data_IF_972129127543
#
_entry.id   IF_972129127543
#
_cell.length_a   1.000
_cell.length_b   1.000
_cell.length_c   1.000
_cell.angle_alpha   90.00
_cell.angle_beta   90.00
_cell.angle_gamma   90.00
#
_symmetry.space_group_name_H-M   'P 1'
#
loop_
_entity.id
_entity.type
_entity.pdbx_description
1 polymer ?
#
# COMPACT_ATOMS: atom_id res chain seq x y z
N UNK A 1 -5.66 -31.63 2.39
CA UNK A 1 -5.78 -30.43 2.26
C UNK A 1 -4.65 -29.86 1.93
N UNK A 2 -3.70 -28.85 1.47
CA UNK A 2 -2.43 -28.35 1.55
C UNK A 2 -2.61 -27.22 2.59
N UNK A 3 -1.37 -27.31 3.61
CA UNK A 3 -1.55 -26.75 4.71
C UNK A 3 -1.56 -25.17 4.52
N UNK A 4 -2.28 -24.50 5.21
CA UNK A 4 -2.26 -22.77 4.88
C UNK A 4 -1.27 -22.61 5.77
N UNK A 5 -0.35 -21.72 5.10
CA UNK A 5 1.47 -20.95 5.10
C UNK A 5 1.05 -19.61 5.09
N UNK A 6 1.76 -18.64 5.63
CA UNK A 6 1.49 -16.67 5.17
C UNK A 6 2.16 -16.84 4.03
N UNK A 7 3.13 -17.83 3.28
CA UNK A 7 3.35 -17.51 1.87
C UNK A 7 2.25 -18.05 0.65
N UNK A 8 1.19 -18.87 1.57
CA UNK A 8 0.35 -19.35 0.30
C UNK A 8 -0.82 -18.32 0.25
N UNK A 9 -1.07 -17.42 0.94
CA UNK A 9 -1.63 -16.24 1.47
C UNK A 9 -1.41 -14.88 0.62
N UNK A 10 -0.16 -14.81 0.34
CA UNK A 10 0.80 -13.52 0.33
C UNK A 10 0.58 -13.75 -1.65
N UNK A 11 1.21 -14.96 -1.82
CA UNK A 11 1.15 -15.19 -3.37
C UNK A 11 -0.38 -15.25 -4.45
N UNK A 12 -1.06 -15.16 -3.77
CA UNK A 12 -2.57 -14.36 -5.11
C UNK A 12 -2.36 -12.59 -5.09
N UNK A 13 -2.08 -12.27 -3.39
CA UNK A 13 -2.26 -11.06 -3.66
C UNK A 13 -0.81 -10.35 -4.72
N UNK A 14 0.43 -11.35 -4.63
CA UNK A 14 1.83 -10.79 -5.91
C UNK A 14 0.94 -11.24 -6.93
N UNK A 15 -0.07 -12.29 -7.38
CA UNK A 15 -0.16 -12.64 -8.42
C UNK A 15 -1.18 -11.41 -9.05
N UNK A 16 -2.11 -10.92 -8.20
CA UNK A 16 -2.99 -9.46 -8.50
C UNK A 16 -2.34 -8.79 -9.29
N UNK A 17 -1.40 -8.05 -8.86
CA UNK A 17 -0.61 -6.89 -9.37
C UNK A 17 0.31 -7.45 -10.50
N UNK A 18 0.39 -8.38 -10.91
CA UNK A 18 1.58 -8.95 -12.53
C UNK A 18 -0.13 -9.28 -12.83
N UNK A 19 -1.79 -9.89 -12.73
CA UNK A 19 -2.74 -9.87 -13.59
C UNK A 19 -3.23 -8.14 -13.95
N UNK A 20 -3.59 -7.50 -12.87
CA UNK A 20 -3.53 -6.16 -13.37
C UNK A 20 -2.67 -5.31 -14.08
N UNK A 21 -1.79 -6.12 -14.34
CA UNK A 21 -0.66 -5.07 -15.04
C UNK A 21 -0.62 -5.90 -16.69
N UNK A 22 -1.24 -7.39 -16.60
CA UNK A 22 -1.47 -8.05 -18.02
C UNK A 22 -2.73 -7.77 -18.43
N UNK A 23 -3.41 -7.30 -17.95
CA UNK A 23 -4.66 -7.49 -17.96
C UNK A 23 -5.06 -6.40 -19.30
N UNK A 24 -6.41 -7.02 -20.53
CA UNK A 24 -6.27 -5.97 -21.70
C UNK A 24 -8.16 -5.53 -21.75
N UNK A 25 -8.25 -4.25 -22.54
CA UNK A 25 -7.52 -3.14 -21.80
C UNK A 25 -7.23 -2.96 -20.67
N UNK A 26 -5.94 -2.15 -20.48
CA UNK A 26 -6.00 -1.51 -18.79
C UNK A 26 -6.08 -0.24 -18.69
N UNK A 27 -6.87 0.69 -18.38
CA UNK A 27 -7.21 1.92 -18.50
C UNK A 27 -6.30 2.65 -17.54
N UNK A 28 -5.36 3.85 -18.19
CA UNK A 28 -4.24 4.41 -17.59
C UNK A 28 -3.47 4.01 -18.76
N UNK A 29 -1.92 4.58 -18.50
CA UNK A 29 -0.74 4.92 -18.93
C UNK A 29 -0.27 3.84 -19.43
N UNK A 30 -0.02 2.41 -18.78
CA UNK A 30 1.44 1.65 -19.06
C UNK A 30 0.28 0.16 -19.57
N UNK A 31 0.73 -0.68 -20.82
CA UNK A 31 0.16 -1.66 -20.74
C UNK A 31 0.56 -2.16 -21.85
N UNK A 32 0.69 -3.35 -21.83
CA UNK A 32 1.71 -4.24 -22.84
C UNK A 32 2.49 -3.95 -24.41
N UNK A 33 1.17 -2.53 -24.62
CA UNK A 33 1.12 -2.10 -26.24
C UNK A 33 1.97 -0.47 -26.00
N UNK A 34 2.46 -0.10 -24.60
CA UNK A 34 2.65 1.05 -24.37
C UNK A 34 3.37 1.10 -23.57
N UNK A 35 4.78 1.61 -23.34
CA UNK A 35 5.81 2.01 -23.08
C UNK A 35 6.16 3.33 -22.90
N UNK A 36 6.85 3.53 -21.87
CA UNK A 36 7.38 5.28 -21.70
C UNK A 36 8.59 4.47 -20.86
N UNK A 37 10.03 6.15 -20.95
CA UNK A 37 11.24 5.38 -20.95
C UNK A 37 11.40 5.72 -19.69
N UNK A 38 10.84 5.51 -18.59
CA UNK A 38 11.04 5.25 -17.20
C UNK A 38 9.72 4.32 -16.61
N UNK A 39 8.89 3.66 -16.88
CA UNK A 39 7.68 3.26 -17.24
C UNK A 39 7.56 1.80 -18.19
N UNK A 40 8.19 0.75 -17.56
CA UNK A 40 7.91 -0.52 -18.73
C UNK A 40 6.95 -1.97 -17.89
N UNK A 41 6.18 -2.16 -18.90
CA UNK A 41 5.26 -3.36 -18.55
C UNK A 41 6.14 -4.51 -17.65
N UNK A 42 7.16 -4.53 -18.30
CA UNK A 42 8.14 -5.62 -17.24
C UNK A 42 8.03 -5.11 -15.32
N UNK A 43 8.45 -3.85 -15.61
CA UNK A 43 8.20 -3.38 -13.75
C UNK A 43 7.39 -3.79 -13.13
N UNK A 44 6.20 -3.62 -13.64
CA UNK A 44 4.94 -3.76 -13.27
C UNK A 44 4.93 -5.02 -12.77
N UNK A 45 5.39 -6.26 -13.23
CA UNK A 45 5.73 -7.45 -13.01
C UNK A 45 6.89 -8.13 -12.35
N UNK A 46 7.62 -7.23 -12.38
CA UNK A 46 8.68 -7.33 -11.15
C UNK A 46 8.40 -7.18 -9.87
N UNK A 47 7.02 -6.00 -9.90
CA UNK A 47 6.75 -5.14 -8.91
C UNK A 47 5.64 -6.91 -8.22
N UNK A 48 4.88 -7.60 -9.02
CA UNK A 48 4.54 -8.74 -7.89
C UNK A 48 5.64 -9.35 -7.15
N UNK A 49 6.85 -9.58 -7.95
CA UNK A 49 7.79 -10.19 -7.31
C UNK A 49 8.35 -9.93 -6.27
N UNK A 50 8.55 -8.47 -6.30
CA UNK A 50 9.48 -8.04 -4.83
C UNK A 50 8.28 -7.92 -3.85
N UNK A 51 6.83 -7.29 -4.21
CA UNK A 51 6.33 -7.43 -3.35
C UNK A 51 5.70 -8.52 -2.25
N UNK A 52 6.09 -9.62 -2.93
CA UNK A 52 5.85 -11.16 -2.53
C UNK A 52 6.37 -11.24 -0.74
N UNK A 53 7.55 -10.83 -0.45
CA UNK A 53 8.05 -11.13 0.61
C UNK A 53 7.52 -9.98 1.88
N UNK A 54 7.04 -9.05 1.19
CA UNK A 54 6.75 -7.76 2.65
C UNK A 54 5.01 -8.42 2.44
N UNK A 55 4.30 -9.23 1.53
CA UNK A 55 2.90 -9.14 1.65
C UNK A 55 2.88 -10.33 2.95
N UNK A 56 3.68 -11.17 2.71
CA UNK A 56 4.34 -12.21 3.41
C UNK A 56 4.34 -11.86 4.83
N UNK A 57 5.45 -11.14 5.04
CA UNK A 57 5.32 -10.29 6.09
C UNK A 57 4.02 -9.64 6.98
N UNK A 58 3.78 -9.59 5.89
CA UNK A 58 1.62 -8.35 6.57
C UNK A 58 1.27 -9.96 6.49
N UNK A 59 0.84 -10.73 6.34
CA UNK A 59 0.23 -11.58 6.58
C UNK A 59 0.34 -12.57 7.80
N UNK A 60 1.76 -12.63 8.04
CA UNK A 60 2.62 -12.91 9.51
C UNK A 60 2.49 -12.24 10.68
N UNK A 61 2.23 -10.76 10.39
CA UNK A 61 2.05 -9.51 11.41
C UNK A 61 0.12 -10.01 11.67
N UNK A 62 -0.82 -10.03 10.63
CA UNK A 62 -1.90 -10.29 11.03
C UNK A 62 -2.02 -11.88 11.80
N UNK A 63 -1.50 -12.33 11.87
CA UNK A 63 -2.02 -13.73 12.40
C UNK A 63 -1.20 -13.68 13.61
N UNK A 64 -0.12 -13.07 13.71
CA UNK A 64 0.73 -13.13 15.09
C UNK A 64 1.09 -11.46 15.72
N UNK A 65 -0.22 -11.03 15.97
CA UNK A 65 0.26 -9.31 15.83
C UNK A 65 1.35 -8.64 16.78
N UNK A 66 2.52 -7.89 16.43
CA UNK A 66 3.26 -7.52 17.32
C UNK A 66 2.50 -6.72 18.27
N UNK A 67 2.97 -6.17 19.52
CA UNK A 67 2.77 -5.48 20.59
C UNK A 67 2.56 -4.04 20.01
N UNK A 68 2.92 -3.43 19.04
CA UNK A 68 2.91 -2.31 18.20
C UNK A 68 2.83 -3.06 16.62
N UNK A 69 1.79 -3.18 15.83
CA UNK A 69 1.62 -3.28 14.32
C UNK A 69 1.87 -1.81 13.76
N UNK A 70 2.70 -2.25 12.69
CA UNK A 70 3.79 -0.79 11.87
C UNK A 70 3.11 -1.71 10.23
N UNK A 71 2.27 -0.53 9.73
CA UNK A 71 2.19 -1.29 8.54
C UNK A 71 2.78 -0.35 7.37
N UNK A 72 3.33 1.04 7.83
CA UNK A 72 3.77 1.84 7.14
C UNK A 72 5.27 1.44 6.11
N UNK A 73 6.32 0.68 7.05
CA UNK A 73 7.19 -0.14 6.80
C UNK A 73 6.89 -1.00 5.65
N UNK A 74 5.89 -1.73 5.83
CA UNK A 74 5.64 -2.47 5.35
C UNK A 74 5.53 -1.94 3.33
N UNK A 75 4.81 -0.93 3.26
CA UNK A 75 4.61 0.04 2.40
C UNK A 75 5.90 0.33 1.76
N UNK A 76 6.41 1.10 2.84
CA UNK A 76 7.52 1.73 2.20
C UNK A 76 8.80 0.50 1.41
N UNK A 77 8.70 -0.16 2.32
CA UNK A 77 9.51 -1.47 2.17
C UNK A 77 9.43 -1.83 0.23
N UNK A 78 8.28 -2.53 0.23
CA UNK A 78 7.80 -2.50 -0.88
C UNK A 78 8.09 -1.77 -2.26
N UNK A 79 8.07 -0.63 -1.52
CA UNK A 79 7.78 0.59 -2.94
C UNK A 79 9.40 0.81 -2.74
N UNK A 80 10.10 0.31 -1.79
CA UNK A 80 11.67 1.29 -2.19
C UNK A 80 12.32 -0.44 -2.83
N UNK A 81 12.16 -1.38 -2.78
CA UNK A 81 12.77 -2.47 -3.40
C UNK A 81 12.32 -2.54 -5.02
N UNK A 82 10.83 -2.12 -5.02
CA UNK A 82 10.90 -1.96 -6.59
C UNK A 82 11.18 -0.43 -7.28
N UNK A 83 11.07 -0.08 -6.60
CA UNK A 83 12.19 1.97 -7.52
C UNK A 83 13.62 1.24 -7.64
N UNK A 84 14.35 1.00 -6.50
CA UNK A 84 15.89 0.06 -6.58
C UNK A 84 16.10 -0.67 -6.88
N UNK A 85 15.15 -2.03 -7.16
CA UNK A 85 15.33 -3.03 -8.14
C UNK A 85 15.22 -3.22 -9.84
N UNK A 86 13.90 -3.24 -9.94
CA UNK A 86 13.20 -2.75 -11.06
C UNK A 86 13.77 -1.82 -11.86
N UNK A 87 14.07 -0.42 -10.97
CA UNK A 87 14.42 0.61 -11.77
C UNK A 87 13.48 1.52 -12.33
N UNK A 88 12.14 1.40 -11.63
CA UNK A 88 11.29 2.23 -12.17
C UNK A 88 10.26 2.83 -11.71
N UNK A 89 10.27 4.32 -12.09
CA UNK A 89 9.44 5.25 -11.65
C UNK A 89 7.83 4.81 -11.10
N UNK A 90 7.06 4.58 -11.71
CA UNK A 90 6.19 3.84 -11.92
C UNK A 90 6.01 2.84 -9.86
N UNK A 91 6.07 3.29 -8.95
CA UNK A 91 6.33 3.08 -7.61
C UNK A 91 4.79 2.02 -6.93
N UNK A 92 3.94 1.68 -7.94
CA UNK A 92 2.81 1.03 -7.49
C UNK A 92 1.98 1.99 -5.84
N UNK A 93 2.54 3.02 -5.74
CA UNK A 93 2.19 3.42 -4.39
C UNK A 93 0.73 2.72 -3.82
N UNK A 94 0.01 3.08 -4.39
CA UNK A 94 -1.69 3.06 -4.18
C UNK A 94 -1.64 1.17 -4.01
N UNK A 95 -1.11 0.66 -5.12
CA UNK A 95 -1.41 -0.72 -4.73
C UNK A 95 -0.27 -1.41 -3.52
N UNK A 96 0.51 -0.84 -3.31
CA UNK A 96 0.98 -0.94 -2.24
C UNK A 96 1.06 -0.68 -0.48
N UNK A 97 0.29 0.36 -0.92
CA UNK A 97 -0.57 0.71 0.77
C UNK A 97 -1.86 -0.19 0.71
N UNK A 98 -2.70 -0.76 -0.25
CA UNK A 98 -3.85 -1.23 -0.32
C UNK A 98 -3.66 -2.84 -0.23
N UNK A 99 -2.56 -3.76 -0.68
CA UNK A 99 -2.11 -5.13 -0.58
C UNK A 99 -1.12 -5.04 0.63
N UNK A 100 -0.13 -3.99 1.20
CA UNK A 100 -0.08 -3.78 2.86
C UNK A 100 -0.91 -4.35 3.54
N UNK A 101 -1.97 -3.43 3.81
CA UNK A 101 -3.28 -3.35 4.44
C UNK A 101 -3.68 -4.67 4.05
N UNK A 102 -4.11 -5.33 3.49
CA UNK A 102 -4.99 -6.43 2.76
C UNK A 102 -4.33 -7.53 3.29
N UNK A 103 -2.75 -7.45 3.17
CA UNK A 103 -2.00 -9.09 3.59
C UNK A 103 -2.53 -9.11 5.20
N UNK A 104 -2.12 -7.84 5.63
CA UNK A 104 -2.31 -7.78 7.36
C UNK A 104 -3.62 -8.78 7.62
N UNK A 105 -4.41 -8.18 6.75
CA UNK A 105 -6.22 -8.02 7.26
C UNK A 105 -6.50 -9.23 6.67
N UNK A 106 -5.59 -10.01 6.17
CA UNK A 106 -5.62 -11.62 5.53
C UNK A 106 -5.23 -12.19 6.72
N UNK A 107 -4.19 -11.85 7.51
CA UNK A 107 -3.81 -12.58 7.97
C UNK A 107 -4.22 -12.82 9.23
N UNK A 108 -4.80 -11.73 10.00
CA UNK A 108 -5.90 -11.56 11.19
C UNK A 108 -7.08 -11.82 11.35
N UNK A 109 -7.50 -12.17 9.71
CA UNK A 109 -9.00 -13.12 9.50
C UNK A 109 -9.19 -14.45 9.81
N UNK A 110 -7.36 -14.60 9.21
CA UNK A 110 -7.11 -16.39 9.08
C UNK A 110 -7.21 -16.74 10.55
N UNK A 111 -6.42 -15.39 11.01
CA UNK A 111 -6.15 -16.20 12.94
C UNK A 111 -7.41 -15.88 13.27
N UNK A 112 -8.20 -15.39 13.30
CA UNK A 112 -9.55 -15.49 13.94
C UNK A 112 -10.73 -16.80 13.40
N UNK A 113 -10.16 -17.53 13.01
CA UNK A 113 -11.13 -18.80 12.56
C UNK A 113 -12.00 -17.93 11.24
N UNK A 114 -12.16 -16.83 10.89
CA UNK A 114 -12.99 -16.00 10.18
C UNK A 114 -12.71 -16.26 8.58
N UNK A 115 -13.96 -16.46 7.60
CA UNK A 115 -13.19 -16.17 6.62
C UNK A 115 -14.86 -15.37 5.54
N UNK A 116 -14.67 -14.51 6.14
CA UNK A 116 -15.73 -12.83 5.25
C UNK A 116 -15.56 -12.27 4.75
N UNK A 117 -15.64 -11.82 4.06
CA UNK A 117 -15.80 -11.16 2.48
C UNK A 117 -15.54 -9.41 3.45
N UNK A 118 -16.77 -9.05 4.47
CA UNK A 118 -17.45 -7.91 5.54
C UNK A 118 -16.38 -8.17 6.39
N UNK A 119 -15.90 -8.86 6.54
CA UNK A 119 -14.94 -8.85 8.04
C UNK A 119 -13.46 -8.49 7.56
N UNK A 120 -13.02 -9.25 6.32
CA UNK A 120 -12.01 -8.62 6.00
C UNK A 120 -11.52 -6.78 5.95
N UNK A 121 -12.93 -6.46 5.30
CA UNK A 121 -13.08 -4.83 5.12
C UNK A 121 -13.05 -4.52 6.78
N UNK A 122 -13.77 -5.01 7.47
CA UNK A 122 -14.50 -4.47 9.15
C UNK A 122 -12.43 -4.15 9.52
N UNK A 123 -11.48 -5.28 9.63
CA UNK A 123 -10.48 -6.01 9.97
C UNK A 123 -9.56 -4.82 9.21
N UNK A 124 -9.52 -4.15 8.16
CA UNK A 124 -8.97 -2.89 7.38
C UNK A 124 -9.69 -1.99 7.77
N UNK A 125 -10.46 -1.40 8.00
CA UNK A 125 -10.50 -0.31 8.27
C UNK A 125 -10.31 0.21 9.51
N UNK A 126 -10.37 -0.78 10.67
CA UNK A 126 -10.18 -1.04 11.99
C UNK A 126 -8.30 -0.96 11.98
N UNK A 127 -7.84 -1.93 11.14
CA UNK A 127 -5.89 -1.63 11.07
C UNK A 127 -5.27 -0.16 10.97
N UNK A 128 -6.33 0.51 9.81
CA UNK A 128 -5.79 1.33 9.57
C UNK A 128 -6.36 3.21 10.43
N UNK A 129 -7.45 2.81 10.92
CA UNK A 129 -8.01 3.79 12.26
C UNK A 129 -6.75 3.69 13.31
N UNK A 130 -6.20 2.24 13.57
CA UNK A 130 -5.42 2.18 14.71
C UNK A 130 -3.68 2.56 14.19
N UNK A 131 -4.03 3.04 13.31
CA UNK A 131 -2.31 3.54 12.83
C UNK A 131 -1.75 4.50 13.47
N UNK A 132 -0.30 4.94 13.62
CA UNK A 132 0.21 5.55 14.57
C UNK A 132 0.96 6.70 13.51
N UNK A 133 1.65 7.55 13.95
CA UNK A 133 3.06 8.58 13.37
C UNK A 133 3.56 8.04 12.84
N UNK A 134 3.89 6.85 13.15
CA UNK A 134 5.27 6.47 12.55
C UNK A 134 4.78 5.62 11.07
N UNK A 135 3.41 5.24 11.01
CA UNK A 135 3.19 4.43 10.26
C UNK A 135 2.81 5.70 8.76
N UNK A 136 2.19 7.01 9.22
CA UNK A 136 2.85 8.03 8.57
C UNK A 136 4.06 8.58 7.85
N UNK A 137 5.02 8.48 9.08
CA UNK A 137 6.72 8.73 8.33
C UNK A 137 6.73 7.68 7.29
N UNK A 138 6.65 6.79 7.60
CA UNK A 138 7.10 5.38 6.45
C UNK A 138 6.29 5.64 5.13
N UNK A 139 5.59 5.81 5.11
CA UNK A 139 4.14 6.32 4.32
C UNK A 139 5.11 7.26 3.69
N UNK A 140 5.39 8.25 4.07
CA UNK A 140 6.08 9.73 3.42
C UNK A 140 6.85 8.92 3.04
N UNK A 141 8.29 8.54 3.61
CA UNK A 141 8.79 7.75 3.12
C UNK A 141 8.87 6.96 1.85
N UNK A 142 7.91 6.60 1.52
CA UNK A 142 7.55 5.94 0.50
C UNK A 142 6.77 6.55 -0.90
N UNK A 143 6.20 7.43 -0.45
CA UNK A 143 5.90 8.77 -1.36
C UNK A 143 6.87 9.47 -2.23
N UNK A 144 8.14 9.66 -1.02
CA UNK A 144 9.44 10.81 -1.28
C UNK A 144 10.32 9.38 -2.34
N UNK A 145 10.57 8.32 -1.69
CA UNK A 145 10.93 7.38 -2.49
C UNK A 145 10.49 7.56 -4.16
N UNK A 146 9.61 6.71 -4.73
CA UNK A 146 8.39 7.44 -5.22
C UNK A 146 8.26 8.40 -6.21
N UNK A 147 8.61 9.55 -5.68
CA UNK A 147 8.30 10.83 -6.56
C UNK A 147 7.52 11.10 -7.38
N UNK A 148 5.96 10.63 -7.20
CA UNK A 148 4.80 10.48 -7.82
C UNK A 148 5.32 12.14 -8.52
N UNK A 149 4.64 12.60 -9.83
CA UNK A 149 4.60 13.72 -10.76
C UNK A 149 3.66 14.85 -10.41
N UNK A 150 2.72 14.30 -9.77
CA UNK A 150 1.01 14.89 -9.16
C UNK A 150 1.33 15.30 -7.75
N UNK A 151 1.88 15.31 -7.17
CA UNK A 151 2.80 15.83 -5.31
C UNK A 151 3.91 16.89 -5.86
N UNK A 152 3.65 18.09 -5.81
CA UNK A 152 4.65 18.69 -5.41
C UNK A 152 5.41 19.86 -4.58
N UNK A 153 6.96 19.95 -4.03
CA UNK A 153 6.68 20.74 -2.66
C UNK A 153 6.11 22.01 -2.77
N UNK A 154 5.15 22.41 -3.76
CA UNK A 154 4.30 23.82 -3.46
C UNK A 154 3.14 23.72 -2.61
N UNK A 155 2.66 22.45 -3.05
CA UNK A 155 1.66 22.17 -3.07
C UNK A 155 1.14 22.43 -1.44
N UNK A 156 -0.13 22.87 -1.45
CA UNK A 156 -0.53 23.99 -0.41
C UNK A 156 -1.25 22.77 0.63
N UNK A 157 -1.08 21.96 2.00
CA UNK A 157 -1.70 20.99 2.53
C UNK A 157 -2.47 21.71 4.05
N UNK A 158 -2.88 22.79 4.01
CA UNK A 158 -3.31 23.60 5.00
C UNK A 158 -2.38 23.24 6.26
N UNK A 159 -3.21 22.45 7.22
CA UNK A 159 -2.78 22.08 8.52
C UNK A 159 -1.94 20.68 8.61
N UNK A 160 -2.04 20.08 7.23
CA UNK A 160 -1.58 19.26 7.06
C UNK A 160 0.09 19.25 6.76
N UNK A 161 1.10 18.24 6.86
CA UNK A 161 2.42 17.85 6.91
C UNK A 161 2.28 18.01 5.70
N UNK A 162 3.09 18.88 4.62
CA UNK A 162 3.36 18.45 2.85
C UNK A 162 4.80 17.42 3.02
N UNK A 163 4.44 16.28 2.21
CA UNK A 163 5.46 15.34 2.40
C UNK A 163 6.80 15.69 1.77
N UNK A 164 7.22 16.72 1.03
CA UNK A 164 7.96 17.23 0.28
C UNK A 164 8.98 18.26 1.61
N UNK A 165 8.23 18.67 2.88
CA UNK A 165 8.90 19.57 3.90
C UNK A 165 10.20 18.72 4.74
N UNK A 166 10.79 19.13 4.35
CA UNK A 166 12.53 18.90 5.01
C UNK A 166 12.34 17.94 5.77
N UNK A 167 11.86 18.63 7.32
CA UNK A 167 10.95 18.56 8.72
C UNK A 167 10.07 17.73 8.91
N UNK A 168 9.08 16.93 7.37
CA UNK A 168 8.18 16.13 7.91
C UNK A 168 8.31 15.39 9.11
N UNK A 169 9.78 14.56 9.55
CA UNK A 169 9.25 13.42 10.58
C UNK A 169 9.18 14.42 11.69
N UNK A 170 9.74 15.39 11.95
CA UNK A 170 9.71 16.52 13.15
C UNK A 170 7.58 16.71 13.16
N UNK A 171 7.72 17.44 12.32
CA UNK A 171 6.24 18.03 11.95
C UNK A 171 4.82 17.21 12.52
N UNK A 172 5.53 15.96 11.72
CA UNK A 172 4.54 14.95 11.65
C UNK A 172 4.25 14.21 13.60
N UNK A 173 5.05 13.87 13.98
CA UNK A 173 5.53 14.07 15.53
C UNK A 173 4.84 15.24 15.99
N UNK A 174 5.37 15.67 15.86
CA UNK A 174 4.63 17.17 17.00
C UNK A 174 3.13 17.21 16.73
N UNK A 175 2.49 17.14 15.26
CA UNK A 175 1.00 17.52 14.91
C UNK A 175 0.22 16.09 15.50
N UNK A 176 1.19 14.86 15.84
CA UNK A 176 0.38 13.16 15.75
C UNK A 176 -0.67 13.19 14.82
N UNK A 177 0.17 13.31 13.03
CA UNK A 177 -0.59 13.41 12.15
C UNK A 177 -0.04 12.01 11.81
N UNK A 178 -1.43 10.73 12.33
CA UNK A 178 -1.33 9.57 12.27
C UNK A 178 -1.58 9.36 10.90
N UNK A 179 -1.27 7.91 10.17
CA UNK A 179 -1.35 7.30 8.80
C UNK A 179 -3.02 7.40 8.45
N UNK A 180 -3.85 7.22 8.96
CA UNK A 180 -5.03 7.25 9.11
C UNK A 180 -5.33 9.20 9.02
N UNK A 181 -5.26 9.93 9.53
CA UNK A 181 -5.46 11.45 9.35
C UNK A 181 -4.79 11.97 7.92
N UNK A 182 -3.45 11.03 7.62
CA UNK A 182 -3.24 11.40 6.64
C UNK A 182 -3.56 10.90 5.24
N UNK A 183 -4.15 9.86 5.31
CA UNK A 183 -4.53 9.36 4.49
C UNK A 183 -6.62 9.95 4.25
N UNK A 184 -7.05 10.63 5.36
CA UNK A 184 -8.22 11.36 5.51
C UNK A 184 -8.28 12.26 4.88
N UNK A 185 -7.39 12.99 5.08
CA UNK A 185 -6.64 14.47 4.47
C UNK A 185 -6.62 13.87 2.71
N UNK A 186 -5.78 13.17 2.64
CA UNK A 186 -5.61 12.26 0.66
C UNK A 186 -7.06 11.96 -0.05
N UNK A 187 -7.96 11.26 0.95
CA UNK A 187 -9.16 11.00 0.17
C UNK A 187 -10.03 12.04 -0.45
N UNK A 188 -9.45 13.16 -0.17
CA UNK A 188 -10.75 14.56 -0.76
C UNK A 188 -10.25 14.51 -2.15
N UNK A 189 -8.88 13.82 -2.70
CA UNK A 189 -8.81 13.99 -4.15
C UNK A 189 -8.07 12.92 -4.82
N UNK A 190 -7.65 11.83 -3.69
CA UNK A 190 -7.03 10.40 -3.93
C UNK A 190 -8.19 9.40 -3.57
N UNK A 191 -7.92 8.80 -4.85
CA UNK A 191 -9.29 7.17 -4.87
C UNK A 191 -8.70 5.82 -3.73
N UNK A 192 -7.60 6.25 -4.08
CA UNK A 192 -6.94 4.86 -3.26
C UNK A 192 -6.55 5.24 -1.78
N UNK A 193 -6.19 6.45 -1.58
CA UNK A 193 -6.93 6.73 0.17
C UNK A 193 -8.41 6.75 0.49
N UNK A 194 -9.02 6.84 -0.21
CA UNK A 194 -10.94 6.62 -0.17
C UNK A 194 -11.00 5.26 -0.23
N UNK A 195 -10.50 4.30 -0.76
CA UNK A 195 -10.78 2.99 -1.19
C UNK A 195 -9.83 2.42 0.44
N UNK A 196 -8.59 3.02 1.04
CA UNK A 196 -8.29 2.26 2.22
C UNK A 196 -8.69 2.62 3.40
N UNK A 197 -9.44 3.75 3.29
CA UNK A 197 -10.56 4.19 4.61
C UNK A 197 -11.43 3.15 4.58
N UNK A 198 -12.29 2.66 3.52
CA UNK A 198 -13.95 2.29 3.44
C UNK A 198 -13.80 0.83 3.14
N UNK A 199 -12.75 0.33 3.02
CA UNK A 199 -12.38 -1.13 2.93
C UNK A 199 -12.66 -2.10 1.83
N UNK A 200 -11.59 -1.15 1.03
CA UNK A 200 -11.60 -1.45 -0.48
C UNK A 200 -12.44 -1.32 -1.01
N UNK A 201 -13.71 -0.75 -1.03
CA UNK A 201 -14.98 -0.87 -1.92
C UNK A 201 -14.89 -0.90 -3.48
N UNK A 202 -14.10 -0.14 -3.77
CA UNK A 202 -13.55 -0.10 -5.14
C UNK A 202 -13.07 -1.38 -5.78
N UNK A 203 -11.86 -1.93 -4.74
CA UNK A 203 -11.18 -3.48 -5.66
C UNK A 203 -12.47 -4.61 -6.05
N UNK A 204 -13.58 -4.48 -5.10
CA UNK A 204 -15.05 -5.27 -5.40
C UNK A 204 -15.75 -5.37 -6.26
N UNK A 205 -15.67 -3.94 -7.16
CA UNK A 205 -16.89 -3.92 -7.89
C UNK A 205 -16.26 -4.06 -9.33
N UNK A 206 -15.13 -5.17 -9.87
CA UNK A 206 -14.61 -5.48 -11.06
C UNK A 206 -15.16 -6.71 -11.14
#
# INVERSE_FOLDING_TARGET
>A
MSKITTRSLAEPLALALILEASGYPKPGNVHRLRDYIDLKYEAFLATGIYALKYLEKGVKRGMYPPRRLLIGDLVYGLVRDVVDKARSSNTCLGSSLLLSLLSVSIGRMVSSGLIDLNELKSIGVSIIRHTTVYDAVYYYRAIRKAKPSYLKPSDETGEYVNVWDKAYIRKLLEKKHTLYQVLSYSSRFDIIADDALNGFKRGYQG
#
